data_IF_742104524050
#
_entry.id   IF_742104524050
#
_cell.length_a   1.000
_cell.length_b   1.000
_cell.length_c   1.000
_cell.angle_alpha   90.00
_cell.angle_beta   90.00
_cell.angle_gamma   90.00
#
_symmetry.space_group_name_H-M   'P 1'
#
loop_
_entity.id
_entity.type
_entity.pdbx_description
1 polymer ?
#
# COMPACT_ATOMS: atom_id res chain seq x y z
N UNK A 1 -1.19 -13.33 15.78
CA UNK A 1 -0.43 -12.61 15.92
C UNK A 1 0.12 -12.06 15.15
N UNK A 2 -0.37 -10.64 14.27
CA UNK A 2 0.42 -9.66 13.79
C UNK A 2 1.66 -8.81 13.64
N UNK A 3 2.26 -9.67 14.16
CA UNK A 3 3.25 -8.50 14.68
C UNK A 3 4.84 -8.76 13.85
N UNK A 4 4.51 -9.48 12.11
CA UNK A 4 5.79 -9.77 11.90
C UNK A 4 5.93 -8.75 10.53
N UNK A 5 4.75 -7.96 9.87
CA UNK A 5 5.10 -7.37 8.91
C UNK A 5 5.83 -5.55 9.07
N UNK A 6 5.20 -5.13 10.47
CA UNK A 6 4.77 -3.83 11.03
C UNK A 6 6.53 -3.36 11.98
N UNK A 7 7.10 -4.67 12.37
CA UNK A 7 7.99 -4.32 13.50
C UNK A 7 9.08 -3.86 12.57
N UNK A 8 9.75 -3.67 11.63
CA UNK A 8 10.68 -3.33 11.04
C UNK A 8 10.48 -1.74 10.62
N UNK A 9 9.30 -1.09 10.60
CA UNK A 9 9.26 0.31 10.29
C UNK A 9 9.20 1.52 11.76
N UNK A 10 8.85 1.12 12.59
CA UNK A 10 8.99 1.94 13.97
C UNK A 10 9.54 1.19 14.98
N UNK A 11 10.30 1.96 15.71
CA UNK A 11 11.16 1.09 17.00
C UNK A 11 10.21 1.06 18.06
N UNK A 12 9.86 2.01 18.17
CA UNK A 12 8.92 1.76 19.76
C UNK A 12 7.64 2.59 19.81
N UNK A 13 6.72 2.98 18.60
CA UNK A 13 5.18 3.65 18.39
C UNK A 13 4.82 3.23 17.51
N UNK A 14 3.09 2.64 17.45
CA UNK A 14 2.51 2.42 16.11
C UNK A 14 2.31 3.50 15.17
N UNK A 15 2.22 4.62 15.46
CA UNK A 15 2.45 5.71 15.06
C UNK A 15 3.67 6.32 14.37
N UNK A 16 3.56 6.41 13.37
CA UNK A 16 4.44 7.19 12.27
C UNK A 16 4.36 8.39 11.88
N UNK A 17 5.05 9.70 12.04
CA UNK A 17 4.95 10.87 11.47
C UNK A 17 4.97 10.76 9.98
N UNK A 18 3.79 11.04 9.14
CA UNK A 18 4.00 10.76 7.70
C UNK A 18 4.50 11.68 6.75
N UNK A 19 3.95 13.19 7.23
CA UNK A 19 5.10 14.11 6.93
C UNK A 19 6.83 14.44 6.85
N UNK A 20 6.61 14.03 7.89
CA UNK A 20 8.43 13.87 8.04
C UNK A 20 9.29 12.17 7.66
N UNK A 21 8.11 11.39 7.47
CA UNK A 21 8.55 9.92 7.21
C UNK A 21 10.01 10.07 6.12
N UNK A 22 10.94 9.12 6.73
CA UNK A 22 12.52 9.30 5.75
C UNK A 22 12.26 8.02 6.00
N UNK A 23 12.50 7.79 4.63
CA UNK A 23 12.80 5.81 4.08
C UNK A 23 14.05 5.95 4.70
N UNK A 24 13.97 4.38 5.09
CA UNK A 24 15.43 3.86 5.59
C UNK A 24 16.41 3.28 4.42
N UNK A 25 17.54 2.94 4.67
CA UNK A 25 18.23 2.24 3.71
C UNK A 25 17.79 0.88 2.90
N UNK A 26 16.70 0.07 4.45
CA UNK A 26 16.78 -1.03 4.13
C UNK A 26 15.26 -0.80 2.79
N UNK A 27 14.41 -0.13 3.86
CA UNK A 27 13.19 -0.11 3.16
C UNK A 27 13.42 0.64 1.57
N UNK A 28 14.24 1.79 1.52
CA UNK A 28 14.64 2.16 -0.21
C UNK A 28 15.51 1.21 -0.95
N UNK A 29 16.06 0.16 -0.48
CA UNK A 29 16.45 -1.03 -1.28
C UNK A 29 15.19 -1.96 -1.57
N UNK A 30 14.50 -2.18 -0.83
CA UNK A 30 13.11 -3.14 -1.34
C UNK A 30 12.70 -2.67 -2.02
N UNK A 31 11.79 -1.22 -1.86
CA UNK A 31 11.55 -0.46 -3.07
C UNK A 31 12.07 -0.37 -4.31
N UNK A 32 13.06 -0.01 -4.69
CA UNK A 32 13.62 -0.06 -5.36
C UNK A 32 14.41 -1.40 -6.51
N UNK A 33 14.24 -2.39 -5.79
CA UNK A 33 14.60 -3.83 -5.83
C UNK A 33 12.75 -3.86 -6.67
N UNK A 34 12.18 -3.98 -5.86
CA UNK A 34 10.61 -4.16 -6.37
C UNK A 34 10.42 -3.29 -7.66
N UNK A 35 10.52 -1.51 -8.08
CA UNK A 35 9.98 -1.21 -9.18
C UNK A 35 10.80 -1.45 -10.12
N UNK A 36 12.36 -2.14 -9.98
CA UNK A 36 12.91 -2.40 -10.86
C UNK A 36 12.72 -3.55 -11.55
N UNK A 37 11.98 -4.46 -10.54
CA UNK A 37 11.76 -6.15 -11.09
C UNK A 37 10.46 -5.59 -12.03
N UNK A 38 9.55 -4.72 -11.65
CA UNK A 38 8.42 -4.54 -12.38
C UNK A 38 8.45 -3.40 -13.82
N UNK A 39 9.74 -2.92 -13.76
CA UNK A 39 10.15 -1.56 -14.95
C UNK A 39 10.50 -2.81 -15.95
N UNK A 40 11.63 -3.50 -15.11
CA UNK A 40 13.11 -3.93 -16.05
C UNK A 40 13.08 -5.25 -16.14
N UNK A 41 12.49 -6.46 -15.16
CA UNK A 41 12.26 -7.79 -15.15
C UNK A 41 13.64 -7.85 -14.29
N UNK A 42 13.59 -9.36 -13.97
CA UNK A 42 14.92 -10.10 -12.83
C UNK A 42 16.29 -9.61 -13.21
N UNK A 43 16.88 -9.06 -14.30
CA UNK A 43 17.81 -9.01 -14.80
C UNK A 43 18.70 -7.55 -14.49
N UNK A 44 19.59 -7.32 -14.08
CA UNK A 44 19.84 -6.04 -13.57
C UNK A 44 21.02 -5.09 -13.92
N UNK A 45 21.17 -5.72 -15.69
CA UNK A 45 22.21 -5.09 -16.07
C UNK A 45 22.43 -3.80 -17.21
N UNK A 46 20.91 -3.32 -16.98
CA UNK A 46 20.58 -2.22 -18.02
C UNK A 46 19.69 -0.83 -17.47
N UNK A 47 19.77 -0.89 -16.07
CA UNK A 47 19.06 0.49 -15.26
C UNK A 47 20.04 1.08 -15.40
N UNK A 48 19.64 2.46 -15.55
CA UNK A 48 20.14 3.80 -15.49
C UNK A 48 19.94 3.84 -14.08
N UNK A 49 21.44 4.58 -13.36
CA UNK A 49 21.86 5.41 -12.38
C UNK A 49 21.21 6.50 -12.12
N UNK A 50 19.91 6.14 -11.41
CA UNK A 50 19.38 7.83 -11.21
C UNK A 50 20.44 8.75 -10.32
N UNK A 51 20.89 9.86 -11.13
CA UNK A 51 22.18 10.70 -10.02
C UNK A 51 21.16 11.41 -8.82
N UNK A 52 19.81 11.65 -8.39
CA UNK A 52 19.11 12.24 -7.65
C UNK A 52 18.45 10.98 -6.97
N UNK A 53 17.72 10.95 -5.54
CA UNK A 53 16.90 10.15 -5.36
C UNK A 53 15.86 11.04 -5.30
N UNK A 54 14.77 10.11 -5.53
CA UNK A 54 13.73 10.93 -6.43
C UNK A 54 12.59 11.15 -4.98
N UNK A 55 11.94 12.22 -4.55
CA UNK A 55 11.09 12.31 -3.71
C UNK A 55 9.98 11.01 -3.05
N UNK A 56 9.76 10.84 -1.64
CA UNK A 56 9.02 9.74 -1.52
C UNK A 56 7.95 9.39 -2.22
N UNK A 57 6.61 10.38 -2.80
CA UNK A 57 5.59 9.89 -3.53
C UNK A 57 5.90 9.31 -5.00
N UNK A 58 6.79 10.35 -5.43
CA UNK A 58 7.64 9.82 -6.85
C UNK A 58 7.80 8.53 -6.68
N UNK A 59 8.94 7.91 -5.64
CA UNK A 59 9.40 7.03 -5.46
C UNK A 59 8.34 5.83 -5.61
N UNK A 60 7.69 5.67 -4.60
CA UNK A 60 6.45 4.70 -4.68
C UNK A 60 5.72 4.85 -5.61
N UNK A 61 5.17 5.44 -6.48
CA UNK A 61 4.73 5.65 -7.33
C UNK A 61 5.50 5.20 -9.13
N UNK A 62 6.87 4.84 -8.88
CA UNK A 62 7.57 4.88 -10.21
C UNK A 62 7.37 3.95 -11.14
N UNK A 63 7.01 2.83 -10.23
CA UNK A 63 6.65 1.64 -11.08
C UNK A 63 4.93 1.46 -11.60
N UNK A 64 4.05 2.21 -10.80
CA UNK A 64 2.75 2.23 -11.14
C UNK A 64 2.72 2.19 -13.26
N UNK A 65 1.47 1.56 -13.29
CA UNK A 65 1.60 1.47 -14.91
C UNK A 65 0.89 2.64 -15.38
N UNK A 66 -0.13 3.58 -14.51
CA UNK A 66 -0.36 5.07 -15.13
C UNK A 66 1.22 5.89 -15.27
N UNK A 67 1.98 5.77 -14.30
CA UNK A 67 3.04 6.70 -14.01
C UNK A 67 3.94 6.21 -15.59
N UNK A 68 3.97 4.65 -15.90
CA UNK A 68 4.95 3.62 -16.96
C UNK A 68 4.25 4.54 -18.30
N UNK A 69 3.01 4.62 -18.41
CA UNK A 69 2.03 4.33 -19.31
C UNK A 69 2.24 6.24 -19.97
N UNK A 70 2.23 7.38 -19.15
CA UNK A 70 1.82 8.78 -18.95
C UNK A 70 3.22 8.92 -19.59
N UNK A 71 4.54 8.17 -18.95
CA UNK A 71 5.53 8.49 -19.89
C UNK A 71 6.17 8.23 -21.09
N UNK A 72 5.40 6.78 -21.56
CA UNK A 72 5.41 6.67 -22.81
C UNK A 72 6.54 5.37 -22.68
N UNK A 73 6.35 4.60 -21.40
CA UNK A 73 7.30 3.71 -21.55
C UNK A 73 6.33 2.39 -21.37
N UNK A 74 6.74 1.00 -21.76
CA UNK A 74 6.26 0.03 -21.64
C UNK A 74 7.04 -0.76 -20.36
N UNK A 75 6.45 -1.13 -19.04
CA UNK A 75 7.17 -1.57 -18.02
C UNK A 75 7.18 -3.29 -18.91
N UNK A 76 8.01 -4.23 -18.07
CA UNK A 76 8.21 -5.56 -18.34
C UNK A 76 6.49 -6.35 -17.32
N UNK A 77 6.36 -6.19 -16.28
CA UNK A 77 4.88 -6.22 -15.77
C UNK A 77 4.63 -5.22 -15.65
N UNK A 78 2.95 -5.24 -15.25
CA UNK A 78 1.98 -4.54 -15.41
C UNK A 78 1.94 -4.05 -13.61
N UNK A 79 2.40 -3.46 -12.96
CA UNK A 79 1.73 -2.89 -11.49
C UNK A 79 0.72 -1.96 -11.42
N UNK A 80 -0.25 -2.24 -10.98
CA UNK A 80 -1.72 -1.57 -10.74
C UNK A 80 -1.75 -1.73 -9.15
N UNK A 81 -2.33 -0.32 -8.41
CA UNK A 81 -2.42 -0.29 -6.91
C UNK A 81 -3.18 0.80 -7.33
N UNK A 82 -4.87 -0.29 -6.92
CA UNK A 82 -5.80 0.95 -6.63
C UNK A 82 -6.25 1.08 -5.10
N UNK A 83 -7.27 1.58 -4.91
CA UNK A 83 -7.92 1.93 -3.43
C UNK A 83 -9.30 1.69 -3.41
N UNK A 84 -9.97 1.13 -2.99
CA UNK A 84 -11.25 0.40 -3.27
C UNK A 84 -12.07 0.08 -1.62
N UNK A 85 -13.49 0.69 -1.55
CA UNK A 85 -13.69 0.35 -0.35
C UNK A 85 -13.76 -1.01 0.28
N UNK A 86 -13.65 -1.34 0.95
CA UNK A 86 -13.95 -2.68 1.72
C UNK A 86 -15.00 -3.41 1.57
N UNK A 87 -14.46 -4.82 0.95
CA UNK A 87 -15.73 -5.53 0.54
C UNK A 87 -15.51 -6.92 0.44
N UNK A 88 -16.29 -7.84 0.23
CA UNK A 88 -15.57 -9.34 0.06
C UNK A 88 -16.20 -9.75 -1.18
N UNK A 89 -15.57 -10.23 -1.79
CA UNK A 89 -14.90 -11.01 -3.23
C UNK A 89 -14.58 -12.45 -3.14
N UNK A 90 -14.60 -13.35 -3.53
CA UNK A 90 -14.36 -14.60 -3.80
C UNK A 90 -12.27 -14.49 -3.76
N UNK A 91 -11.92 -13.35 -4.79
CA UNK A 91 -10.54 -13.27 -4.53
C UNK A 91 -10.09 -13.26 -3.89
N UNK A 92 -9.83 -11.98 -3.44
CA UNK A 92 -9.63 -11.51 -2.13
C UNK A 92 -9.28 -12.69 -0.46
N UNK A 93 -10.73 -13.45 -0.91
CA UNK A 93 -10.80 -14.61 0.71
C UNK A 93 -9.93 -15.46 0.02
N UNK A 94 -9.88 -15.88 -1.03
CA UNK A 94 -8.22 -17.06 -1.41
C UNK A 94 -7.15 -16.70 -1.18
N UNK A 95 -7.00 -15.30 -1.56
CA UNK A 95 -5.46 -14.44 -1.12
C UNK A 95 -5.15 -14.88 0.34
N UNK A 96 -6.27 -14.31 1.17
CA UNK A 96 -6.48 -14.43 2.73
C UNK A 96 -6.10 -15.84 3.47
N UNK A 97 -6.57 -16.80 2.43
CA UNK A 97 -6.85 -18.29 2.54
C UNK A 97 -5.21 -18.68 2.61
N UNK A 98 -4.74 -18.87 1.60
CA UNK A 98 -3.53 -18.89 0.73
C UNK A 98 -2.81 -18.07 2.29
N UNK A 99 -2.45 -16.87 2.11
CA UNK A 99 -1.53 -16.47 3.04
C UNK A 99 -2.23 -16.84 4.86
N UNK A 100 -3.04 -17.05 5.06
CA UNK A 100 -3.46 -17.89 6.62
C UNK A 100 -2.41 -19.13 6.62
N UNK A 101 -2.87 -19.93 5.53
CA UNK A 101 -2.23 -21.58 5.45
C UNK A 101 -1.01 -21.59 5.40
N UNK A 102 -0.30 -20.18 5.00
CA UNK A 102 0.96 -20.32 4.21
C UNK A 102 2.08 -19.58 5.50
N UNK A 103 1.58 -18.48 6.12
CA UNK A 103 1.81 -17.62 7.37
C UNK A 103 1.68 -18.41 8.41
N UNK A 104 0.38 -18.95 8.63
CA UNK A 104 -0.03 -19.17 9.93
C UNK A 104 -0.70 -20.37 10.16
N UNK A 105 -0.05 -21.39 9.69
CA UNK A 105 -0.43 -22.57 9.43
C UNK A 105 -2.13 -22.84 10.08
N UNK A 106 -2.84 -21.55 9.56
CA UNK A 106 -4.42 -21.77 10.04
C UNK A 106 -5.39 -21.86 8.89
N UNK A 107 -6.25 -23.57 8.47
CA UNK A 107 -7.27 -24.08 7.60
C UNK A 107 -8.30 -23.60 8.13
N UNK A 108 -8.58 -22.90 9.53
CA UNK A 108 -10.14 -23.14 9.89
C UNK A 108 -10.60 -21.95 9.23
N UNK A 109 -10.40 -20.99 8.65
CA UNK A 109 -10.56 -19.80 7.94
C UNK A 109 -12.00 -19.98 7.17
N UNK A 110 -12.70 -19.18 7.57
CA UNK A 110 -14.55 -19.31 7.11
C UNK A 110 -14.97 -17.43 6.51
N UNK A 111 -15.66 -17.75 5.32
CA UNK A 111 -16.14 -16.51 4.23
C UNK A 111 -16.49 -15.32 5.30
N UNK A 112 -17.27 -15.80 6.27
CA UNK A 112 -17.87 -15.08 7.42
C UNK A 112 -17.05 -14.57 8.31
N UNK A 113 -15.79 -15.61 8.65
CA UNK A 113 -14.68 -14.88 9.46
C UNK A 113 -14.12 -13.73 8.88
N UNK A 114 -13.63 -13.72 7.53
CA UNK A 114 -13.10 -13.14 7.06
C UNK A 114 -13.49 -11.85 6.28
N UNK A 115 -14.96 -11.87 6.28
CA UNK A 115 -16.05 -10.78 6.13
C UNK A 115 -15.92 -9.64 7.65
N UNK A 116 -15.96 -10.52 8.46
CA UNK A 116 -16.22 -9.80 9.81
C UNK A 116 -15.13 -9.29 10.33
N UNK A 117 -13.97 -9.80 9.89
CA UNK A 117 -12.64 -9.02 10.11
C UNK A 117 -12.24 -7.81 9.80
N UNK A 118 -12.14 -8.07 7.91
CA UNK A 118 -11.46 -7.52 6.97
C UNK A 118 -12.37 -6.78 6.49
N UNK A 119 -13.70 -6.85 6.02
CA UNK A 119 -14.51 -6.30 5.61
C UNK A 119 -15.23 -5.32 6.02
N UNK A 120 -16.00 -5.54 7.43
CA UNK A 120 -17.27 -5.32 8.43
C UNK A 120 -16.37 -4.11 8.76
N UNK A 121 -16.68 -2.95 8.67
CA UNK A 121 -16.08 -1.23 9.04
C UNK A 121 -17.09 -0.88 10.11
N UNK A 122 -16.74 -0.27 11.40
CA UNK A 122 -17.55 -0.04 12.37
C UNK A 122 -17.29 1.80 11.66
N UNK A 123 -16.20 2.04 11.07
CA UNK A 123 -15.77 3.63 10.91
C UNK A 123 -17.45 4.06 9.65
N UNK A 124 -17.86 5.34 10.33
CA UNK A 124 -18.93 5.93 9.78
C UNK A 124 -18.18 6.39 8.23
N UNK A 125 -18.79 6.48 6.59
CA UNK A 125 -18.40 7.09 5.68
C UNK A 125 -18.86 8.36 5.83
N UNK A 126 -17.87 9.67 5.62
CA UNK A 126 -18.13 10.55 5.94
C UNK A 126 -16.72 11.51 4.21
N UNK A 127 -17.68 12.55 3.54
CA UNK A 127 -17.40 13.12 2.31
C UNK A 127 -15.70 13.66 3.13
N UNK A 128 -14.49 13.15 2.49
CA UNK A 128 -13.34 14.56 2.72
C UNK A 128 -13.31 15.69 1.72
N UNK A 129 -13.40 16.57 2.43
CA UNK A 129 -13.14 17.81 2.29
C UNK A 129 -11.49 18.34 1.88
N UNK A 130 -11.46 18.43 0.63
CA UNK A 130 -10.54 19.13 0.13
C UNK A 130 -10.20 20.09 -0.01
N UNK A 131 -9.39 20.73 0.37
CA UNK A 131 -9.35 22.56 0.50
C UNK A 131 -8.48 22.83 -0.73
N UNK A 132 -7.46 22.09 -1.37
CA UNK A 132 -6.56 22.47 -2.38
C UNK A 132 -6.62 21.59 -3.88
N UNK A 133 -8.09 22.07 -4.02
CA UNK A 133 -8.89 21.39 -5.32
C UNK A 133 -8.40 22.28 -6.71
N UNK A 134 -7.53 23.31 -6.61
CA UNK A 134 -7.04 23.98 -7.82
C UNK A 134 -6.08 23.61 -8.41
N UNK A 135 -5.43 21.69 -8.24
CA UNK A 135 -4.91 21.09 -9.18
C UNK A 135 -5.41 20.01 -9.04
N UNK A 136 -5.54 19.18 -9.99
CA UNK A 136 -6.45 17.53 -9.99
C UNK A 136 -5.02 16.88 -8.88
N UNK A 137 -5.50 16.37 -8.27
CA UNK A 137 -4.46 15.21 -7.63
C UNK A 137 -3.40 14.80 -8.35
N UNK A 138 -2.42 14.76 -8.37
CA UNK A 138 -1.44 13.51 -9.37
C UNK A 138 -2.15 11.81 -9.66
N UNK A 139 -2.25 11.53 -8.53
CA UNK A 139 -2.29 10.08 -8.02
C UNK A 139 -4.16 9.98 -7.53
N UNK A 140 -4.82 8.89 -7.58
CA UNK A 140 -6.34 8.69 -7.10
C UNK A 140 -6.13 9.03 -5.94
N UNK A 141 -7.28 9.92 -4.79
CA UNK A 141 -7.51 10.12 -3.64
C UNK A 141 -8.86 9.42 -3.23
N UNK A 142 -8.94 8.91 -1.93
CA UNK A 142 -10.08 8.22 -1.20
C UNK A 142 -11.28 9.60 -1.39
N UNK A 143 -12.31 9.53 -1.70
CA UNK A 143 -13.59 10.14 -1.51
C UNK A 143 -14.38 10.53 -0.09
N UNK A 144 -14.09 9.60 0.69
CA UNK A 144 -14.78 9.48 1.78
C UNK A 144 -13.92 8.58 2.71
N UNK A 145 -14.07 8.97 4.08
CA UNK A 145 -13.09 8.54 5.15
C UNK A 145 -13.95 6.89 5.29
N UNK A 146 -13.72 6.03 5.72
CA UNK A 146 -13.61 4.50 5.86
C UNK A 146 -12.70 3.63 6.03
N UNK A 147 -13.11 1.97 6.30
CA UNK A 147 -12.36 1.02 5.74
C UNK A 147 -12.12 0.66 4.17
N UNK A 148 -11.19 0.51 3.71
CA UNK A 148 -10.52 0.09 2.08
C UNK A 148 -9.87 -0.99 2.00
N UNK A 149 -9.38 -1.25 0.70
CA UNK A 149 -8.81 -2.72 0.22
C UNK A 149 -7.82 -1.64 -0.71
N UNK A 150 -6.29 -1.80 -0.22
CA UNK A 150 -5.51 -1.24 -1.26
C UNK A 150 -5.15 -3.26 -2.09
N UNK A 151 -5.44 -2.87 -3.37
CA UNK A 151 -5.05 -3.83 -3.89
C UNK A 151 -3.68 -3.50 -4.60
N UNK A 152 -2.84 -5.17 -4.52
CA UNK A 152 -1.68 -5.14 -5.25
C UNK A 152 -2.24 -5.91 -6.79
N UNK A 153 -2.15 -5.26 -7.98
CA UNK A 153 -1.69 -6.23 -9.09
C UNK A 153 -0.69 -6.34 -9.77
N UNK A 154 -0.21 -7.27 -10.20
CA UNK A 154 0.61 -7.62 -11.05
C UNK A 154 0.48 -8.42 -12.49
N UNK A 155 0.54 -7.95 -13.49
CA UNK A 155 0.30 -8.81 -14.74
C UNK A 155 -1.22 -9.30 -14.76
N UNK A 156 -2.63 -8.29 -14.05
CA UNK A 156 -3.94 -8.82 -13.71
C UNK A 156 -3.89 -9.59 -12.34
N UNK A 157 -3.31 -10.40 -12.40
CA UNK A 157 -3.27 -11.40 -10.98
C UNK A 157 -2.86 -10.02 -9.21
N UNK A 158 -3.97 -9.86 -8.59
CA UNK A 158 -3.83 -9.71 -7.09
C UNK A 158 -2.62 -10.56 -6.16
N UNK A 159 -2.22 -10.10 -5.80
CA UNK A 159 -1.17 -10.18 -5.43
C UNK A 159 -0.83 -10.16 -3.87
N UNK A 160 -1.24 -8.92 -3.17
CA UNK A 160 -1.24 -8.39 -2.26
C UNK A 160 -2.95 -7.61 -1.88
N UNK A 161 -3.05 -7.42 -0.33
CA UNK A 161 -4.02 -6.18 -0.60
C UNK A 161 -3.64 -6.02 0.81
N UNK A 162 -3.42 -4.39 1.17
CA UNK A 162 -3.48 -3.67 2.45
C UNK A 162 -4.78 -3.41 2.80
N UNK A 163 -5.02 -3.64 4.02
CA UNK A 163 -6.55 -3.53 5.13
C UNK A 163 -6.36 -2.13 5.49
N UNK A 164 -7.08 -1.05 5.11
CA UNK A 164 -6.79 0.10 5.61
C UNK A 164 -7.56 0.78 6.17
N UNK A 165 -7.81 1.68 7.24
CA UNK A 165 -9.06 2.79 7.72
C UNK A 165 -8.29 3.97 7.28
N UNK A 166 -9.06 4.57 6.46
CA UNK A 166 -8.93 6.69 6.69
C UNK A 166 -9.65 7.22 7.28
N UNK A 167 -8.97 8.09 8.57
CA UNK A 167 -9.76 8.47 9.52
C UNK A 167 -9.18 10.23 9.11
N UNK A 168 -9.89 10.99 9.70
CA UNK A 168 -9.95 12.32 9.63
C UNK A 168 -8.25 13.03 9.82
N UNK A 169 -7.53 12.27 10.77
CA UNK A 169 -6.01 12.67 11.23
C UNK A 169 -5.10 11.76 10.95
N UNK A 170 -5.27 10.39 10.52
CA UNK A 170 -4.51 9.60 9.86
C UNK A 170 -4.96 8.38 8.91
N UNK A 171 -4.05 7.70 8.59
CA UNK A 171 -4.37 6.24 7.55
C UNK A 171 -3.85 5.04 8.88
N UNK A 172 -4.63 4.53 8.62
CA UNK A 172 -4.56 3.27 10.00
C UNK A 172 -4.50 1.81 9.10
N UNK A 173 -2.99 1.29 9.03
CA UNK A 173 -2.47 -0.25 8.77
C UNK A 173 -3.43 -1.21 9.39
N UNK A 174 -4.48 -1.65 9.12
CA UNK A 174 -5.12 -2.45 9.90
C UNK A 174 -4.79 -4.23 9.79
N UNK A 175 -4.53 -4.73 8.34
CA UNK A 175 -3.94 -5.84 8.05
C UNK A 175 -3.19 -6.03 6.56
N UNK A 176 -2.35 -6.61 6.43
CA UNK A 176 -2.01 -6.87 4.65
C UNK A 176 -1.54 -8.42 4.75
N UNK A 177 -1.89 -9.01 3.59
CA UNK A 177 -2.07 -10.17 3.32
C UNK A 177 -1.56 -10.09 1.43
N UNK A 178 -0.62 -11.43 1.01
CA UNK A 178 -0.22 -11.35 0.02
C UNK A 178 0.01 -12.80 -0.08
N UNK A 179 0.23 -13.00 -1.53
CA UNK A 179 0.53 -14.46 -2.10
C UNK A 179 1.86 -14.92 -1.68
N UNK A 180 2.33 -16.25 -1.18
CA UNK A 180 3.63 -16.88 -0.67
C UNK A 180 4.54 -16.80 -1.46
N UNK A 181 4.23 -17.00 -2.62
CA UNK A 181 5.10 -16.88 -4.33
C UNK A 181 6.07 -15.59 -3.83
N UNK A 182 5.47 -14.66 -3.37
CA UNK A 182 5.73 -13.14 -3.68
C UNK A 182 7.01 -12.70 -2.47
N UNK A 183 6.71 -13.30 -0.65
CA UNK A 183 7.79 -13.45 0.03
C UNK A 183 8.98 -13.02 -0.22
N UNK A 184 9.90 -12.90 -1.55
CA UNK A 184 10.87 -12.76 -1.57
C UNK A 184 11.11 -11.25 -1.70
N UNK A 185 9.96 -9.96 -1.81
CA UNK A 185 9.96 -8.92 -2.34
C UNK A 185 9.87 -7.71 -0.86
N UNK A 186 9.36 -7.92 -0.10
CA UNK A 186 8.74 -7.40 1.32
C UNK A 186 7.87 -6.44 1.02
N UNK A 187 6.89 -7.33 0.61
CA UNK A 187 5.98 -6.11 0.38
C UNK A 187 4.94 -5.84 1.56
N UNK A 188 5.09 -6.19 2.86
CA UNK A 188 4.53 -5.28 4.08
C UNK A 188 5.65 -4.39 4.27
N UNK A 189 6.84 -3.72 3.94
CA UNK A 189 7.47 -2.30 3.89
C UNK A 189 6.72 -1.76 2.97
N UNK A 190 7.04 -2.43 1.61
CA UNK A 190 6.51 -1.45 0.30
C UNK A 190 5.00 -1.16 0.81
N UNK A 191 4.06 -1.98 1.14
CA UNK A 191 2.96 -1.05 1.82
C UNK A 191 2.69 -0.12 2.80
N UNK A 192 3.33 -0.05 3.57
CA UNK A 192 3.64 0.72 4.91
C UNK A 192 4.07 2.29 4.34
N UNK A 193 5.74 1.89 3.61
CA UNK A 193 5.85 3.23 2.97
C UNK A 193 4.96 3.63 1.86
N UNK A 194 3.91 2.77 1.37
CA UNK A 194 2.76 3.60 0.59
C UNK A 194 1.67 4.35 0.90
N UNK A 195 1.19 3.67 2.13
CA UNK A 195 0.50 4.46 3.30
C UNK A 195 0.89 5.28 3.69
N UNK A 196 1.90 5.45 4.30
CA UNK A 196 2.58 6.73 4.57
C UNK A 196 2.31 7.89 3.45
N UNK A 197 2.99 7.38 2.30
CA UNK A 197 2.55 8.63 0.91
C UNK A 197 1.20 8.86 0.70
N UNK A 198 0.16 8.14 1.16
CA UNK A 198 -1.16 8.44 0.64
C UNK A 198 -1.49 9.15 2.00
N UNK A 199 -1.16 9.34 3.04
CA UNK A 199 -1.39 10.37 3.80
C UNK A 199 -0.51 11.51 3.69
N UNK A 200 0.34 11.69 3.05
CA UNK A 200 0.97 13.10 2.37
C UNK A 200 0.23 13.51 1.62
N UNK A 201 -0.34 12.73 0.61
CA UNK A 201 -0.70 12.79 -0.88
C UNK A 201 -2.72 13.60 -0.27
N UNK A 202 -2.91 12.73 0.97
CA UNK A 202 -4.16 13.57 1.49
C UNK A 202 -4.07 14.77 2.04
N UNK A 203 -3.41 14.91 2.90
CA UNK A 203 -2.25 16.35 3.41
C UNK A 203 -2.48 17.23 2.34
N UNK A 204 -1.37 17.00 1.53
CA UNK A 204 -1.15 17.76 0.26
C UNK A 204 -2.26 18.79 -0.49
N UNK A 205 -3.38 17.46 -0.43
CA UNK A 205 -4.50 17.98 -1.40
C UNK A 205 -5.48 18.88 -0.32
N UNK A 206 -5.48 19.75 0.91
CA UNK A 206 -5.34 20.23 1.71
C UNK A 206 -6.26 19.86 3.14
N UNK A 207 -6.39 18.43 3.29
CA UNK A 207 -6.97 17.81 4.65
C UNK A 207 -5.45 18.05 5.78
N UNK A 208 -5.17 18.77 6.12
CA UNK A 208 -4.05 19.80 7.18
C UNK A 208 -3.90 18.80 8.27
N UNK A 209 -5.20 18.60 8.66
CA UNK A 209 -5.17 16.85 10.00
C UNK A 209 -4.65 15.63 9.73
N UNK A 210 -4.20 15.78 8.31
CA UNK A 210 -3.75 14.08 7.92
C UNK A 210 -2.42 14.00 8.25
N UNK A 211 -1.98 13.40 9.19
CA UNK A 211 -0.47 13.84 9.41
C UNK A 211 0.76 12.76 10.03
N UNK A 212 -0.18 11.61 10.05
CA UNK A 212 -0.22 9.95 10.68
C UNK A 212 -0.10 8.92 9.67
N UNK A 213 0.78 8.02 9.80
CA UNK A 213 0.53 6.53 9.54
C UNK A 213 0.40 5.66 11.38
N UNK A 214 -0.82 4.67 11.80
CA UNK A 214 -1.40 4.06 12.66
C UNK A 214 -0.75 3.03 11.96
N UNK A 215 0.12 2.23 12.31
CA UNK A 215 0.38 0.76 12.06
C UNK A 215 -0.24 -0.63 13.17
N UNK A 216 -0.97 -1.48 13.27
CA UNK A 216 -1.48 -2.38 13.84
C UNK A 216 -0.92 -3.02 14.55
N UNK A 217 -0.34 -3.23 15.47
CA UNK A 217 0.06 -4.14 17.02
C UNK A 217 -0.09 -5.42 16.49
#
# INVERSE_FOLDING_TARGET
MLSFSYKYITNETPRLDALNFKVSKSQRKALNKWNRFIIHGGDAATVPSVKTPLPLVELVHAADIAVQESQGRKPTHRLEVTLEPSSYTDEKYQLYLKYQESIHEDTGNTPRGFERFLVTSAIRQEPIRYQNTSAQPTYPLPTHYGSYHQMYRVDGELIAIGVIDILPGCVSSVYFMYAPEWNAWSLGKISAIREAALAKEIHDAGVESMTSLYMGM
#
